data_IF_238647159014
#
_entry.id   IF_238647159014
#
_cell.length_a   1.000
_cell.length_b   1.000
_cell.length_c   1.000
_cell.angle_alpha   90.00
_cell.angle_beta   90.00
_cell.angle_gamma   90.00
#
_symmetry.space_group_name_H-M   'P 1'
#
loop_
_entity.id
_entity.type
_entity.pdbx_description
1 polymer ?
#
# COMPACT_ATOMS: atom_id res chain seq x y z
N UNK A 1 -45.43 -14.71 -22.38
CA UNK A 1 -45.94 -13.56 -22.05
C UNK A 1 -46.54 -14.07 -20.53
N UNK A 2 -46.02 -13.34 -19.32
CA UNK A 2 -46.38 -13.37 -18.12
C UNK A 2 -45.59 -12.76 -17.04
N UNK A 3 -45.74 -11.62 -16.80
CA UNK A 3 -44.62 -10.97 -15.94
C UNK A 3 -44.06 -11.13 -14.28
N UNK A 4 -42.91 -11.67 -13.79
CA UNK A 4 -42.61 -11.73 -12.48
C UNK A 4 -42.08 -10.85 -12.09
N UNK A 5 -43.14 -9.75 -11.96
CA UNK A 5 -43.44 -8.86 -10.58
C UNK A 5 -43.12 -9.12 -8.97
N UNK A 6 -42.20 -9.42 -8.32
CA UNK A 6 -42.98 -9.66 -6.55
C UNK A 6 -41.99 -9.71 -6.09
N UNK A 7 -41.36 -8.82 -5.53
CA UNK A 7 -40.47 -9.20 -3.43
C UNK A 7 -39.19 -8.51 -3.91
N UNK A 8 -38.68 -7.20 -4.04
CA UNK A 8 -37.61 -6.84 -3.94
C UNK A 8 -38.32 -5.56 -3.10
N UNK A 9 -39.22 -6.02 -1.84
CA UNK A 9 -39.51 -4.73 -0.80
C UNK A 9 -38.91 -4.95 0.37
N UNK A 10 -37.96 -5.88 0.51
CA UNK A 10 -37.82 -6.01 2.13
C UNK A 10 -36.33 -5.96 2.60
N UNK A 11 -35.26 -5.57 1.72
CA UNK A 11 -34.17 -5.48 2.12
C UNK A 11 -33.62 -3.89 2.65
N UNK A 12 -34.23 -2.79 2.25
CA UNK A 12 -33.82 -1.33 2.68
C UNK A 12 -34.43 -1.36 4.28
N UNK A 13 -35.19 -1.90 4.70
CA UNK A 13 -35.20 -1.67 6.37
C UNK A 13 -34.10 -2.97 7.31
N UNK A 14 -33.17 -3.50 7.00
CA UNK A 14 -32.31 -4.40 7.32
C UNK A 14 -31.06 -2.89 6.99
N UNK A 15 -30.38 -2.80 5.67
CA UNK A 15 -29.77 -1.88 5.90
C UNK A 15 -29.81 -0.66 6.68
N UNK A 16 -30.90 0.02 6.93
CA UNK A 16 -30.87 0.99 8.63
C UNK A 16 -30.30 0.96 9.60
N UNK A 17 -30.73 -0.82 9.82
CA UNK A 17 -30.33 -1.39 11.19
C UNK A 17 -28.88 -2.03 11.12
N UNK A 18 -28.01 -2.14 9.85
CA UNK A 18 -26.75 -2.21 10.05
C UNK A 18 -25.94 -1.09 9.92
N UNK A 19 -26.33 0.00 9.23
CA UNK A 19 -25.66 1.55 9.13
C UNK A 19 -25.85 2.08 10.94
N UNK A 20 -26.92 1.37 11.08
CA UNK A 20 -27.07 2.07 12.54
C UNK A 20 -25.90 1.58 13.83
N UNK A 21 -26.31 0.44 13.50
CA UNK A 21 -25.56 -0.52 14.68
C UNK A 21 -23.89 -0.24 14.09
N UNK A 22 -23.36 0.13 12.48
CA UNK A 22 -21.84 0.68 12.65
C UNK A 22 -22.00 1.92 12.89
N UNK A 23 -22.65 2.73 12.77
CA UNK A 23 -22.72 4.05 13.66
C UNK A 23 -22.68 4.01 15.43
N UNK A 24 -23.28 3.01 16.13
CA UNK A 24 -23.07 3.26 17.20
C UNK A 24 -21.72 3.30 17.39
N UNK A 25 -21.23 1.95 16.72
CA UNK A 25 -19.58 1.74 16.89
C UNK A 25 -18.71 2.84 16.77
N UNK A 26 -18.67 3.47 15.45
CA UNK A 26 -18.43 4.87 15.00
C UNK A 26 -17.92 5.01 16.04
N UNK A 27 -18.82 5.55 17.24
CA UNK A 27 -18.81 6.39 18.71
C UNK A 27 -17.35 5.63 19.33
N UNK A 28 -17.60 4.99 19.89
CA UNK A 28 -16.38 4.08 20.29
C UNK A 28 -14.88 4.19 20.52
N UNK A 29 -15.18 3.71 18.57
CA UNK A 29 -13.69 3.65 18.17
C UNK A 29 -13.52 4.72 17.23
N UNK A 30 -14.51 5.79 17.10
CA UNK A 30 -14.26 7.40 16.73
C UNK A 30 -13.32 8.00 17.43
N UNK A 31 -12.91 8.03 18.90
CA UNK A 31 -12.03 8.94 19.57
C UNK A 31 -10.77 8.32 19.22
N UNK A 32 -10.05 7.10 19.11
CA UNK A 32 -8.87 6.45 18.91
C UNK A 32 -8.50 6.56 17.62
N UNK A 33 -9.87 6.42 16.61
CA UNK A 33 -9.25 6.58 15.13
C UNK A 33 -9.06 7.85 14.70
N UNK A 34 -9.56 8.89 15.78
CA UNK A 34 -8.91 10.69 15.57
C UNK A 34 -7.70 10.66 15.87
N UNK A 35 -7.98 9.96 17.09
CA UNK A 35 -6.37 9.99 17.32
C UNK A 35 -4.96 9.59 16.62
N UNK A 36 -5.30 8.67 15.89
CA UNK A 36 -4.74 7.82 14.68
C UNK A 36 -4.45 8.77 13.76
N UNK A 37 -5.11 9.33 13.16
CA UNK A 37 -5.37 10.22 12.05
C UNK A 37 -3.94 11.15 12.60
N UNK A 38 -4.48 12.05 13.39
CA UNK A 38 -3.45 12.68 14.07
C UNK A 38 -2.44 12.86 14.38
N UNK A 39 -1.92 12.02 14.51
CA UNK A 39 -0.73 10.61 14.93
C UNK A 39 0.22 10.69 12.99
N UNK A 40 -0.80 10.36 12.48
CA UNK A 40 -0.40 10.37 10.71
C UNK A 40 -0.16 11.19 10.06
N UNK A 41 -0.70 12.25 10.36
CA UNK A 41 -0.51 13.20 9.68
C UNK A 41 1.11 13.71 10.18
N UNK A 42 1.06 13.73 12.12
CA UNK A 42 2.51 14.00 12.67
C UNK A 42 3.44 13.67 12.32
N UNK A 43 3.57 12.14 11.63
CA UNK A 43 4.92 11.12 10.98
C UNK A 43 5.06 11.79 9.79
N UNK A 44 3.93 12.15 8.54
CA UNK A 44 4.90 12.59 7.69
C UNK A 44 5.66 13.58 7.56
N UNK A 45 5.30 14.65 8.73
CA UNK A 45 5.84 15.81 8.79
C UNK A 45 7.70 16.03 9.34
N UNK A 46 8.03 14.30 10.02
CA UNK A 46 9.15 14.26 10.82
C UNK A 46 9.95 14.85 9.64
N UNK A 47 10.26 13.98 8.46
CA UNK A 47 11.33 13.97 7.52
C UNK A 47 11.61 15.41 6.90
N UNK A 48 10.25 16.46 6.56
CA UNK A 48 10.67 17.65 5.99
C UNK A 48 11.40 18.77 6.77
N UNK A 49 10.72 18.87 8.21
CA UNK A 49 11.11 19.24 9.39
C UNK A 49 12.85 18.94 9.50
N UNK A 50 13.13 17.62 9.70
CA UNK A 50 14.54 17.16 9.71
C UNK A 50 15.34 17.80 8.73
N UNK A 51 15.07 17.85 7.40
CA UNK A 51 15.56 18.16 7.06
C UNK A 51 15.91 19.53 6.31
N UNK A 52 14.58 20.89 6.98
CA UNK A 52 14.76 22.46 7.12
C UNK A 52 15.95 22.14 8.16
N UNK A 53 16.06 21.41 9.03
CA UNK A 53 17.06 21.87 10.17
C UNK A 53 18.07 21.81 10.08
N UNK A 54 18.47 20.74 8.95
CA UNK A 54 19.79 20.53 8.47
C UNK A 54 20.32 21.79 7.29
N UNK A 55 19.03 22.41 6.61
CA UNK A 55 19.92 23.29 5.66
C UNK A 55 20.13 24.77 6.62
N UNK A 56 19.41 24.69 7.51
CA UNK A 56 20.39 25.93 8.59
C UNK A 56 22.22 25.98 8.46
N UNK A 57 22.00 24.16 9.18
CA UNK A 57 23.22 23.85 9.30
C UNK A 57 24.18 23.81 8.37
N UNK A 58 23.79 23.42 7.33
CA UNK A 58 24.59 23.30 5.77
C UNK A 58 24.83 25.17 5.19
N UNK A 59 23.70 25.15 5.45
CA UNK A 59 24.39 26.93 4.98
C UNK A 59 25.20 28.20 5.89
N UNK A 60 25.26 27.39 7.38
CA UNK A 60 26.09 28.30 8.03
C UNK A 60 27.75 27.78 8.22
N UNK A 61 27.80 26.09 8.25
CA UNK A 61 29.24 25.70 7.72
C UNK A 61 29.96 26.22 6.31
N UNK A 62 28.69 26.72 5.34
CA UNK A 62 29.20 27.21 4.00
C UNK A 62 29.59 28.53 3.92
N UNK A 63 29.46 29.14 4.58
CA UNK A 63 30.26 30.92 4.70
C UNK A 63 31.21 30.54 4.68
N UNK A 64 32.74 30.62 4.29
CA UNK A 64 34.12 31.24 3.82
C UNK A 64 34.78 31.97 5.30
N UNK A 65 34.01 32.72 5.74
CA UNK A 65 34.58 33.70 6.61
C UNK A 65 34.49 33.79 8.06
N UNK A 66 33.45 32.34 8.68
CA UNK A 66 33.45 32.50 9.84
C UNK A 66 34.21 31.41 10.35
N UNK A 67 35.18 32.38 11.10
CA UNK A 67 35.86 31.18 12.27
C UNK A 67 34.55 29.94 13.19
N UNK A 68 34.79 29.11 12.97
CA UNK A 68 33.81 28.27 12.93
C UNK A 68 33.75 27.80 15.07
N UNK A 69 33.31 28.95 15.61
CA UNK A 69 33.38 29.15 16.83
C UNK A 69 32.25 28.09 17.33
N UNK A 70 33.20 27.62 18.42
CA UNK A 70 32.39 26.21 19.33
C UNK A 70 30.97 26.77 19.75
N UNK A 71 30.77 27.42 19.88
CA UNK A 71 29.99 28.45 20.49
C UNK A 71 28.28 28.46 19.38
N UNK A 72 29.13 28.34 17.52
CA UNK A 72 27.73 28.70 16.73
C UNK A 72 27.73 26.95 16.80
N UNK A 73 28.46 26.10 16.33
CA UNK A 73 28.76 24.48 16.36
C UNK A 73 27.36 24.21 17.57
N UNK A 74 27.87 24.72 18.75
CA UNK A 74 26.72 24.09 20.13
C UNK A 74 25.89 24.85 20.16
N UNK A 75 25.07 25.88 19.29
CA UNK A 75 23.96 26.10 18.95
C UNK A 75 22.72 25.63 18.34
N UNK A 76 24.02 25.07 17.01
CA UNK A 76 23.04 24.38 16.23
C UNK A 76 22.87 22.66 16.77
N UNK A 77 24.52 22.29 16.82
CA UNK A 77 23.87 21.05 17.72
C UNK A 77 23.22 20.71 19.09
N UNK A 78 22.62 21.73 19.36
CA UNK A 78 21.75 22.44 20.47
C UNK A 78 20.19 22.03 19.67
N UNK A 79 20.28 23.27 18.59
CA UNK A 79 19.14 23.00 17.72
C UNK A 79 18.48 21.52 17.15
N UNK A 80 19.55 20.34 16.59
CA UNK A 80 19.35 19.42 16.29
C UNK A 80 18.58 18.38 17.36
N UNK A 81 19.74 18.33 18.30
CA UNK A 81 19.17 17.97 19.67
C UNK A 81 18.32 17.95 19.92
N UNK A 82 17.56 19.61 20.06
CA UNK A 82 15.78 19.69 20.13
C UNK A 82 14.78 19.37 19.44
N UNK A 83 15.55 19.09 18.08
CA UNK A 83 14.47 18.21 17.10
C UNK A 83 14.63 16.96 16.75
N UNK A 84 15.59 16.31 17.56
CA UNK A 84 15.97 14.76 17.77
C UNK A 84 15.30 14.25 18.75
N UNK A 85 15.25 15.41 20.17
CA UNK A 85 14.55 14.79 21.49
C UNK A 85 13.16 15.08 21.05
N UNK A 86 12.60 16.61 20.54
CA UNK A 86 11.60 16.27 20.11
C UNK A 86 10.74 15.83 18.77
N UNK A 87 11.03 14.63 18.04
CA UNK A 87 11.36 13.81 17.16
C UNK A 87 11.23 12.33 17.74
N UNK A 88 12.10 12.35 18.65
CA UNK A 88 12.48 11.20 19.34
C UNK A 88 10.98 10.98 20.39
N UNK A 89 10.94 11.86 21.06
CA UNK A 89 10.08 12.23 21.76
C UNK A 89 8.43 12.12 20.81
N UNK A 90 8.09 12.59 20.02
CA UNK A 90 7.23 12.21 19.12
C UNK A 90 7.19 10.94 18.64
N UNK A 91 8.03 10.32 18.56
CA UNK A 91 9.01 8.77 17.61
C UNK A 91 8.78 8.30 19.19
N UNK A 92 8.61 8.48 20.33
CA UNK A 92 8.53 7.18 21.65
C UNK A 92 6.90 7.76 22.25
N UNK A 93 6.63 8.62 22.63
CA UNK A 93 5.02 8.91 22.30
C UNK A 93 4.53 8.46 21.19
N UNK A 94 4.82 8.41 20.03
CA UNK A 94 5.55 7.43 18.43
C UNK A 94 5.43 6.57 19.51
N UNK A 95 6.31 5.88 19.76
CA UNK A 95 6.26 4.18 20.01
C UNK A 95 5.61 3.53 21.00
N UNK A 96 4.80 4.14 21.85
CA UNK A 96 3.94 4.11 22.43
C UNK A 96 3.00 3.38 20.83
N UNK A 97 3.09 3.65 19.73
CA UNK A 97 2.85 2.97 18.74
C UNK A 97 2.79 1.56 18.52
N UNK A 98 3.34 0.82 19.08
CA UNK A 98 3.23 -0.52 19.31
C UNK A 98 1.45 -0.03 19.68
N UNK A 99 0.65 0.55 20.46
CA UNK A 99 -0.80 1.12 19.93
C UNK A 99 -0.77 1.07 18.71
N UNK A 100 -0.51 2.47 17.86
CA UNK A 100 -1.05 2.87 16.31
C UNK A 100 -1.45 1.01 15.72
N UNK A 101 0.01 0.39 15.87
CA UNK A 101 0.10 -1.14 14.70
C UNK A 101 -1.16 -2.12 15.41
N UNK A 102 -0.77 -1.94 16.59
CA UNK A 102 -1.85 -2.98 17.46
C UNK A 102 -3.37 -2.72 17.46
N UNK A 103 -4.02 -1.40 17.79
CA UNK A 103 -4.87 -0.83 17.80
C UNK A 103 -4.88 -1.09 16.40
N UNK A 104 -5.02 -0.57 15.24
CA UNK A 104 -5.42 -0.88 13.68
C UNK A 104 -5.04 -2.51 14.11
N UNK A 105 -4.28 -2.69 14.07
CA UNK A 105 -4.99 -4.57 13.73
C UNK A 105 -5.76 -4.75 14.93
N UNK A 106 -5.93 -4.78 16.22
CA UNK A 106 -6.89 -5.44 16.83
C UNK A 106 -8.24 -5.03 16.59
N UNK A 107 -8.30 -3.92 15.56
CA UNK A 107 -9.28 -3.38 15.39
C UNK A 107 -9.76 -3.91 14.02
N UNK A 108 -8.78 -4.44 12.86
CA UNK A 108 -9.10 -5.15 11.71
C UNK A 108 -9.33 -6.07 12.36
N UNK A 109 -8.98 -7.26 13.30
CA UNK A 109 -9.31 -8.77 14.18
C UNK A 109 -11.02 -8.41 14.14
N UNK A 110 -10.99 -7.17 15.22
CA UNK A 110 -12.55 -6.91 15.49
C UNK A 110 -13.72 -7.31 14.62
N UNK A 111 -13.29 -6.47 13.66
CA UNK A 111 -14.14 -6.10 11.98
C UNK A 111 -14.19 -7.51 11.82
N UNK A 112 -13.23 -7.94 11.31
CA UNK A 112 -13.28 -9.70 10.61
C UNK A 112 -14.18 -10.31 11.61
N UNK A 113 -13.97 -10.69 12.73
CA UNK A 113 -14.62 -11.73 13.47
C UNK A 113 -16.04 -11.29 13.45
N UNK A 114 -16.49 -10.03 13.46
CA UNK A 114 -18.22 -9.50 13.26
C UNK A 114 -18.46 -9.97 11.55
N UNK A 115 -17.82 -9.59 10.82
CA UNK A 115 -17.81 -10.33 9.29
C UNK A 115 -18.45 -11.64 9.46
N UNK A 116 -17.39 -12.58 10.31
CA UNK A 116 -17.39 -14.05 10.15
C UNK A 116 -18.85 -14.34 11.34
N UNK A 117 -18.85 -13.72 11.80
CA UNK A 117 -20.34 -13.68 12.85
C UNK A 117 -21.30 -13.92 11.93
N UNK A 118 -21.90 -12.73 11.49
CA UNK A 118 -22.71 -11.83 10.76
C UNK A 118 -22.79 -13.27 9.68
N UNK A 119 -21.99 -13.30 8.85
CA UNK A 119 -22.12 -14.07 7.30
C UNK A 119 -22.40 -15.50 7.94
N UNK A 120 -21.63 -15.98 9.20
CA UNK A 120 -21.97 -17.20 9.29
C UNK A 120 -23.59 -17.19 9.84
N UNK A 121 -23.91 -16.44 10.61
CA UNK A 121 -25.05 -16.00 10.80
C UNK A 121 -26.77 -16.12 9.67
N UNK A 122 -26.07 -15.51 8.92
CA UNK A 122 -26.49 -15.69 7.59
C UNK A 122 -27.00 -16.68 6.75
N UNK A 123 -25.81 -17.57 6.91
CA UNK A 123 -25.68 -18.75 6.25
C UNK A 123 -26.52 -20.12 7.25
N UNK A 124 -26.60 -19.62 8.14
CA UNK A 124 -27.42 -20.71 9.02
C UNK A 124 -28.72 -20.29 8.97
N UNK A 125 -29.33 -19.08 8.56
CA UNK A 125 -30.50 -18.91 7.99
C UNK A 125 -31.06 -19.06 6.71
N UNK A 126 -30.45 -19.93 6.19
CA UNK A 126 -30.83 -19.81 4.35
C UNK A 126 -31.39 -21.32 4.83
N UNK A 127 -32.24 -21.26 3.46
CA UNK A 127 -32.72 -22.18 3.33
C UNK A 127 -32.37 -23.74 2.56
N UNK A 128 -32.95 -24.67 3.42
CA UNK A 128 -32.16 -26.09 2.97
C UNK A 128 -31.86 -26.35 1.49
N UNK A 129 -33.02 -25.48 0.62
CA UNK A 129 -33.12 -26.02 -1.05
C UNK A 129 -31.66 -24.95 -1.55
N UNK A 130 -30.98 -24.17 -0.57
CA UNK A 130 -29.73 -23.17 -1.04
C UNK A 130 -28.56 -24.38 -0.88
N UNK A 131 -28.44 -25.47 0.10
CA UNK A 131 -28.10 -25.97 0.16
C UNK A 131 -27.50 -27.21 -1.26
N UNK A 132 -29.28 -27.19 -1.09
CA UNK A 132 -29.50 -28.89 -2.33
C UNK A 132 -29.11 -28.15 -3.34
N UNK A 133 -29.48 -26.75 -4.16
CA UNK A 133 -29.20 -26.61 -5.30
C UNK A 133 -27.95 -26.14 -6.08
N UNK A 134 -27.01 -26.54 -5.02
CA UNK A 134 -25.26 -26.53 -5.09
C UNK A 134 -25.09 -27.45 -5.56
N UNK A 135 -25.53 -28.83 -6.28
CA UNK A 135 -25.16 -30.23 -6.59
C UNK A 135 -24.22 -29.97 -7.68
N UNK A 136 -22.88 -30.41 -7.51
CA UNK A 136 -22.50 -31.45 -8.59
C UNK A 136 -20.74 -31.09 -8.14
N UNK A 137 -20.10 -29.72 -8.34
CA UNK A 137 -18.67 -29.44 -8.19
C UNK A 137 -18.20 -28.85 -7.05
N UNK A 138 -19.20 -27.95 -6.58
CA UNK A 138 -18.46 -27.28 -5.48
C UNK A 138 -19.16 -27.52 -3.90
N UNK A 139 -19.57 -28.57 -3.80
CA UNK A 139 -20.89 -29.48 -2.60
C UNK A 139 -19.83 -29.63 -1.39
N UNK A 140 -19.52 -29.17 -0.59
CA UNK A 140 -19.64 -29.25 1.01
C UNK A 140 -19.95 -28.06 1.74
N UNK A 141 -20.51 -28.20 2.97
CA UNK A 141 -20.43 -27.28 4.12
C UNK A 141 -18.84 -27.01 4.34
N UNK A 142 -18.28 -27.85 3.96
CA UNK A 142 -16.74 -27.73 4.43
C UNK A 142 -16.24 -26.40 3.38
N UNK A 143 -16.16 -26.45 1.95
CA UNK A 143 -15.86 -25.71 1.23
C UNK A 143 -16.21 -24.62 1.42
N UNK A 144 -17.30 -24.40 1.85
CA UNK A 144 -17.97 -22.80 2.06
C UNK A 144 -17.58 -22.10 3.17
N UNK A 145 -17.71 -23.05 3.98
CA UNK A 145 -16.77 -22.55 5.37
C UNK A 145 -15.49 -22.33 5.23
N UNK A 146 -14.51 -23.05 4.91
CA UNK A 146 -12.94 -22.90 4.18
C UNK A 146 -12.74 -21.66 3.61
N UNK A 147 -13.46 -21.64 2.44
CA UNK A 147 -13.68 -20.26 1.01
C UNK A 147 -14.12 -19.04 2.05
N UNK A 148 -14.92 -19.16 3.57
CA UNK A 148 -15.13 -17.58 4.04
C UNK A 148 -13.81 -17.36 4.49
N UNK A 149 -13.94 -18.39 5.53
CA UNK A 149 -12.30 -18.41 6.79
C UNK A 149 -11.26 -17.48 5.79
N UNK A 150 -10.73 -18.49 4.77
CA UNK A 150 -9.72 -17.81 3.69
C UNK A 150 -10.09 -16.62 3.21
N UNK A 151 -11.32 -16.01 2.87
CA UNK A 151 -11.73 -14.44 2.72
C UNK A 151 -11.40 -13.85 3.80
N UNK A 152 -12.05 -14.10 4.94
CA UNK A 152 -12.07 -13.08 6.00
C UNK A 152 -10.38 -12.75 6.28
N UNK A 153 -9.90 -14.18 6.13
CA UNK A 153 -8.32 -13.63 6.33
C UNK A 153 -7.57 -12.91 5.29
N UNK A 154 -8.17 -13.22 4.44
CA UNK A 154 -7.68 -12.24 3.36
C UNK A 154 -7.96 -10.61 3.59
N UNK A 155 -9.12 -10.26 3.99
CA UNK A 155 -9.66 -9.06 4.27
C UNK A 155 -8.93 -8.56 5.67
N UNK A 156 -9.05 -9.55 6.60
CA UNK A 156 -8.04 -9.02 7.76
C UNK A 156 -6.59 -8.82 7.72
N UNK A 157 -6.10 -9.56 6.83
CA UNK A 157 -4.64 -9.09 6.51
C UNK A 157 -4.62 -7.94 5.67
N UNK A 158 -5.53 -7.67 4.68
CA UNK A 158 -5.42 -6.17 4.03
C UNK A 158 -5.70 -5.25 4.81
N UNK A 159 -6.98 -5.00 5.50
CA UNK A 159 -7.09 -4.00 6.45
C UNK A 159 -5.87 -3.95 7.75
N UNK A 160 -5.33 -5.11 8.12
CA UNK A 160 -4.34 -4.96 9.09
C UNK A 160 -3.22 -4.47 8.68
N UNK A 161 -2.72 -5.33 7.75
CA UNK A 161 -1.08 -4.90 7.00
C UNK A 161 -0.65 -3.80 5.77
N UNK A 162 -1.78 -4.57 4.92
CA UNK A 162 -1.31 -3.90 3.53
C UNK A 162 -2.08 -2.19 3.03
N UNK A 163 -3.57 -2.14 3.97
CA UNK A 163 -4.24 -0.98 3.74
C UNK A 163 -4.36 -0.46 5.50
N UNK A 164 -3.16 0.53 5.77
CA UNK A 164 -3.80 0.95 7.00
C UNK A 164 -3.45 2.37 6.50
N UNK A 165 -4.65 2.51 6.69
CA UNK A 165 -5.19 4.28 6.17
C UNK A 165 -4.49 5.45 7.27
N UNK A 166 -3.59 5.30 8.37
CA UNK A 166 -3.09 5.77 9.05
C UNK A 166 -1.76 6.09 7.91
N UNK A 167 -1.34 4.99 7.35
CA UNK A 167 0.27 5.33 6.56
C UNK A 167 -0.20 5.95 5.25
N UNK A 168 -1.68 5.49 4.46
CA UNK A 168 -1.97 6.59 3.78
C UNK A 168 -2.04 7.75 3.75
N UNK A 169 -2.49 8.15 4.96
CA UNK A 169 -2.61 9.64 5.53
C UNK A 169 -1.36 10.05 5.68
N UNK A 170 -0.48 9.25 6.22
CA UNK A 170 1.09 10.17 6.53
C UNK A 170 1.70 10.05 4.81
N UNK A 171 1.66 9.00 4.25
CA UNK A 171 2.50 9.37 2.75
C UNK A 171 1.57 10.63 2.18
N UNK A 172 0.40 10.93 2.20
CA UNK A 172 -0.86 11.87 1.61
C UNK A 172 0.53 13.06 2.33
N UNK A 173 -0.07 13.06 3.45
CA UNK A 173 0.59 14.17 3.98
C UNK A 173 1.96 14.64 4.27
N UNK A 174 2.52 13.91 4.16
CA UNK A 174 4.74 13.97 4.05
C UNK A 174 4.64 14.65 2.74
N UNK A 175 3.71 13.96 1.43
CA UNK A 175 3.73 14.80 0.15
C UNK A 175 3.54 16.24 0.06
N UNK A 176 2.35 16.60 0.51
CA UNK A 176 2.13 18.33 0.79
C UNK A 176 3.13 18.66 1.95
N UNK A 177 3.15 18.20 2.54
CA UNK A 177 4.15 19.08 3.55
C UNK A 177 6.04 18.91 2.68
N UNK A 178 6.24 17.75 2.24
CA UNK A 178 7.51 17.86 1.49
C UNK A 178 7.58 19.37 0.21
N UNK A 179 6.50 19.42 -0.44
CA UNK A 179 6.13 20.19 -1.65
C UNK A 179 6.36 21.88 -1.12
N UNK A 180 5.35 21.89 0.53
CA UNK A 180 5.60 23.19 0.85
C UNK A 180 6.60 23.87 1.34
N UNK A 181 7.13 22.78 1.60
CA UNK A 181 8.36 23.02 2.12
C UNK A 181 9.55 23.48 0.97
N UNK A 182 10.10 22.37 0.29
CA UNK A 182 10.64 22.72 -0.66
C UNK A 182 10.46 24.31 -1.74
N UNK A 183 8.95 24.43 -1.68
CA UNK A 183 8.18 25.89 -2.08
C UNK A 183 8.74 27.05 -1.28
N UNK A 184 8.85 26.86 -0.14
CA UNK A 184 9.33 28.06 0.57
C UNK A 184 10.98 27.91 0.54
N UNK A 185 11.50 26.99 0.47
CA UNK A 185 13.38 27.30 0.68
C UNK A 185 13.46 27.57 -0.88
N UNK A 186 13.28 27.02 -2.14
CA UNK A 186 13.31 27.89 -3.52
C UNK A 186 12.69 27.13 -4.34
N UNK A 187 11.94 27.48 -4.76
CA UNK A 187 10.77 27.66 -5.98
C UNK A 187 11.39 27.91 -7.15
N UNK A 188 12.50 28.12 -7.33
CA UNK A 188 12.93 28.19 -8.82
C UNK A 188 13.72 26.56 -9.22
N UNK A 189 14.16 25.55 -8.29
CA UNK A 189 14.53 24.38 -8.20
C UNK A 189 13.57 23.74 -8.13
N UNK A 190 12.03 23.93 -6.94
CA UNK A 190 11.12 23.35 -7.07
C UNK A 190 10.52 23.23 -8.81
N UNK A 191 10.18 24.11 -8.89
CA UNK A 191 9.97 24.50 -10.45
C UNK A 191 10.48 23.25 -11.47
N UNK A 192 11.96 23.48 -11.62
CA UNK A 192 12.78 22.17 -12.30
C UNK A 192 12.49 21.05 -11.68
N UNK A 193 12.40 20.77 -10.72
CA UNK A 193 12.26 19.78 -10.08
C UNK A 193 11.07 18.56 -10.26
N UNK A 194 9.52 19.58 -10.32
CA UNK A 194 8.52 18.75 -10.86
C UNK A 194 8.36 18.43 -11.76
N UNK A 195 8.50 18.36 -12.97
CA UNK A 195 8.41 17.28 -14.08
C UNK A 195 9.18 15.82 -13.67
N UNK A 196 10.28 16.03 -13.06
CA UNK A 196 11.28 14.66 -12.44
C UNK A 196 9.96 14.23 -11.36
N UNK A 197 9.20 14.77 -10.60
CA UNK A 197 8.18 13.83 -9.93
C UNK A 197 7.25 13.08 -10.88
N UNK A 198 6.65 14.16 -11.54
CA UNK A 198 5.96 13.35 -12.47
C UNK A 198 5.81 12.39 -12.99
N UNK A 199 7.20 12.72 -13.90
CA UNK A 199 7.72 10.94 -14.26
C UNK A 199 8.01 9.79 -13.82
N UNK A 200 8.14 10.35 -12.21
CA UNK A 200 8.11 8.90 -11.24
C UNK A 200 6.90 8.46 -11.12
N UNK A 201 5.27 9.10 -11.06
CA UNK A 201 4.03 8.97 -10.51
C UNK A 201 3.66 7.92 -11.97
N UNK A 202 3.80 8.55 -12.89
CA UNK A 202 3.41 7.87 -14.39
C UNK A 202 3.80 6.49 -14.82
N UNK A 203 5.05 6.20 -14.23
CA UNK A 203 4.97 4.81 -14.60
C UNK A 203 4.89 3.79 -13.05
N UNK A 204 4.91 4.11 -12.00
CA UNK A 204 4.55 3.74 -10.66
C UNK A 204 2.92 3.24 -11.28
N UNK A 205 2.38 4.34 -11.45
CA UNK A 205 0.46 3.65 -11.78
C UNK A 205 0.56 2.89 -13.00
N UNK A 206 1.34 2.84 -13.83
CA UNK A 206 1.46 2.12 -15.57
C UNK A 206 1.73 0.76 -15.31
N UNK A 207 2.83 0.70 -14.36
CA UNK A 207 3.33 -0.62 -14.23
C UNK A 207 2.56 -1.62 -13.15
N UNK A 208 2.20 -0.97 -12.35
CA UNK A 208 1.08 -1.36 -10.84
C UNK A 208 0.06 -2.03 -12.04
N UNK A 209 -0.85 -1.32 -12.83
CA UNK A 209 -2.22 -2.01 -13.10
C UNK A 209 -1.95 -3.14 -14.34
N UNK A 210 -0.61 -2.76 -15.44
CA UNK A 210 -0.22 -3.82 -15.92
C UNK A 210 0.64 -5.14 -15.23
N UNK A 211 1.10 -4.59 -13.80
CA UNK A 211 1.55 -6.17 -13.39
C UNK A 211 -0.27 -7.33 -13.16
N UNK A 212 -1.12 -6.13 -12.25
CA UNK A 212 -2.02 -6.61 -11.92
C UNK A 212 -2.67 -7.58 -12.30
N UNK A 213 -2.76 -7.22 -14.08
CA UNK A 213 -3.53 -7.40 -15.36
C UNK A 213 -3.41 -8.53 -15.72
N UNK A 214 -1.47 -9.13 -15.38
CA UNK A 214 -0.36 -9.83 -16.12
C UNK A 214 -1.01 -11.31 -14.54
N UNK A 215 -0.75 -10.89 -13.32
CA UNK A 215 -1.39 -11.52 -12.36
C UNK A 215 -2.52 -12.10 -12.06
N UNK A 216 -3.60 -11.51 -12.41
CA UNK A 216 -4.62 -12.10 -12.39
C UNK A 216 -5.28 -12.88 -13.79
N UNK A 217 -4.19 -12.85 -14.88
CA UNK A 217 -4.24 -14.09 -16.20
C UNK A 217 -3.18 -15.28 -15.43
N UNK A 218 -2.31 -14.95 -15.15
CA UNK A 218 -1.63 -15.89 -14.12
C UNK A 218 -2.12 -16.64 -13.26
N UNK A 219 -3.21 -16.40 -12.59
CA UNK A 219 -4.09 -17.03 -11.75
C UNK A 219 -5.15 -18.06 -12.55
N UNK A 220 -5.49 -17.06 -13.36
CA UNK A 220 -6.57 -17.79 -14.14
C UNK A 220 -6.02 -19.01 -14.88
N UNK A 221 -4.99 -18.31 -15.44
CA UNK A 221 -4.35 -20.20 -16.49
C UNK A 221 -4.01 -21.03 -15.63
N UNK A 222 -3.42 -20.67 -14.50
CA UNK A 222 -3.42 -21.56 -13.33
C UNK A 222 -4.51 -22.47 -12.80
N UNK A 223 -5.07 -22.31 -12.91
CA UNK A 223 -6.74 -22.85 -12.18
C UNK A 223 -7.25 -23.57 -13.25
N UNK A 224 -7.08 -23.77 -14.68
CA UNK A 224 -7.14 -24.69 -15.65
C UNK A 224 -6.25 -25.62 -15.22
N UNK A 225 -5.08 -25.41 -15.15
CA UNK A 225 -4.11 -26.44 -15.04
C UNK A 225 -4.52 -27.36 -13.79
N UNK A 226 -4.68 -26.92 -12.38
CA UNK A 226 -5.28 -27.24 -11.61
C UNK A 226 -6.48 -28.27 -11.66
N UNK A 227 -7.76 -27.51 -12.52
CA UNK A 227 -8.74 -28.65 -12.77
C UNK A 227 -8.54 -29.77 -13.77
N UNK A 228 -7.46 -29.54 -14.53
CA UNK A 228 -7.11 -30.92 -15.29
C UNK A 228 -6.10 -32.48 -14.03
N UNK A 229 -5.66 -31.56 -13.38
CA UNK A 229 -5.13 -32.24 -12.18
C UNK A 229 -6.40 -32.97 -11.20
N UNK A 230 -6.75 -31.75 -10.94
CA UNK A 230 -7.44 -32.52 -10.06
C UNK A 230 -8.69 -33.44 -10.62
N UNK A 231 -9.44 -33.45 -12.13
CA UNK A 231 -9.93 -34.45 -12.81
C UNK A 231 -8.88 -35.82 -12.83
N UNK A 232 -8.10 -35.50 -13.58
CA UNK A 232 -6.97 -37.20 -13.12
C UNK A 232 -6.95 -37.58 -11.95
N UNK A 233 -6.68 -36.87 -11.18
CA UNK A 233 -6.56 -37.70 -9.50
C UNK A 233 -7.64 -38.37 -8.73
N UNK A 234 -8.79 -37.85 -9.50
CA UNK A 234 -10.76 -37.48 -8.71
C UNK A 234 -10.68 -39.28 -9.51
N UNK A 235 -10.11 -39.28 -10.72
CA UNK A 235 -10.83 -40.50 -11.65
C UNK A 235 -9.43 -41.30 -11.53
N UNK A 236 -8.80 -41.19 -11.07
CA UNK A 236 -7.18 -42.56 -11.01
C UNK A 236 -7.47 -43.79 -11.60
N UNK A 237 -8.16 -44.57 -10.83
CA UNK A 237 -8.67 -45.84 -11.67
C UNK A 237 -9.14 -45.54 -12.72
N UNK A 238 -9.65 -45.14 -13.47
CA UNK A 238 -9.97 -44.69 -15.22
C UNK A 238 -8.84 -44.61 -15.50
N UNK A 239 -7.83 -43.24 -15.26
CA UNK A 239 -6.62 -43.32 -15.92
C UNK A 239 -5.88 -44.23 -16.19
N UNK A 240 -5.64 -45.06 -15.29
CA UNK A 240 -4.81 -46.22 -15.10
C UNK A 240 -5.79 -47.26 -15.95
N UNK A 241 -7.07 -47.52 -16.16
CA UNK A 241 -7.28 -48.42 -17.10
C UNK A 241 -7.57 -48.48 -18.03
N UNK A 242 -7.39 -47.14 -18.81
CA UNK A 242 -7.20 -46.68 -20.13
C UNK A 242 -6.03 -46.62 -20.49
N UNK A 243 -4.53 -46.83 -19.62
CA UNK A 243 -3.54 -46.43 -19.65
C UNK A 243 -3.02 -45.12 -20.52
N UNK A 244 -3.91 -44.29 -20.26
CA UNK A 244 -3.85 -42.85 -20.26
C UNK A 244 -2.99 -41.93 -19.94
N UNK A 245 -2.15 -42.07 -18.99
CA UNK A 245 -1.23 -41.92 -17.91
C UNK A 245 -0.30 -40.58 -18.58
N UNK A 246 0.39 -41.17 -19.92
CA UNK A 246 0.80 -40.03 -20.90
C UNK A 246 -0.13 -39.07 -21.49
N UNK A 247 -0.76 -39.10 -22.02
CA UNK A 247 -1.83 -38.51 -22.34
C UNK A 247 -2.32 -37.37 -21.64
N UNK A 248 -2.36 -37.99 -20.14
CA UNK A 248 -2.83 -36.69 -18.85
C UNK A 248 -2.03 -36.17 -18.68
N UNK A 249 -0.76 -36.68 -18.61
CA UNK A 249 0.80 -35.28 -18.48
C UNK A 249 1.20 -34.33 -19.43
N UNK A 250 0.46 -35.38 -20.58
CA UNK A 250 1.17 -34.42 -21.78
C UNK A 250 -0.39 -33.14 -21.53
N UNK A 251 -1.81 -33.53 -20.98
CA UNK A 251 -2.39 -32.46 -21.09
C UNK A 251 -2.28 -31.33 -20.14
N UNK A 252 -1.69 -32.12 -19.01
CA UNK A 252 -1.34 -31.08 -17.73
C UNK A 252 0.20 -30.55 -18.28
N UNK A 253 1.13 -30.76 -18.61
CA UNK A 253 2.33 -30.15 -19.53
C UNK A 253 1.53 -28.91 -20.15
N UNK A 254 1.12 -29.47 -21.31
CA UNK A 254 0.34 -27.97 -22.07
C UNK A 254 0.05 -27.52 -21.44
N UNK A 255 -1.15 -27.68 -20.83
CA UNK A 255 -1.69 -26.55 -19.78
C UNK A 255 -1.03 -25.29 -18.46
N UNK A 256 0.06 -26.10 -18.11
CA UNK A 256 1.49 -25.56 -17.39
C UNK A 256 2.09 -24.60 -18.34
N UNK A 257 2.14 -25.14 -19.52
CA UNK A 257 3.50 -24.32 -19.82
C UNK A 257 2.87 -22.51 -20.42
N UNK A 258 1.34 -23.11 -20.84
CA UNK A 258 0.90 -21.05 -20.40
C UNK A 258 0.97 -20.63 -19.51
N UNK A 259 0.66 -20.97 -18.35
CA UNK A 259 1.36 -20.27 -17.21
C UNK A 259 2.56 -20.37 -17.06
N UNK A 260 3.85 -20.91 -17.28
CA UNK A 260 4.87 -20.23 -17.62
C UNK A 260 5.09 -19.09 -18.48
N UNK A 261 4.64 -19.40 -19.28
CA UNK A 261 4.64 -18.11 -20.53
C UNK A 261 4.42 -16.58 -19.61
N UNK A 262 3.34 -16.89 -19.01
CA UNK A 262 2.83 -15.52 -18.12
C UNK A 262 3.68 -15.15 -17.12
N UNK A 263 4.02 -16.54 -16.14
CA UNK A 263 5.14 -16.04 -15.34
C UNK A 263 6.49 -15.35 -15.45
N UNK A 264 7.17 -15.91 -17.50
CA UNK A 264 8.35 -15.22 -17.65
C UNK A 264 8.06 -13.81 -17.67
N UNK A 265 6.25 -13.54 -18.61
CA UNK A 265 5.89 -12.06 -18.90
C UNK A 265 6.05 -11.21 -17.30
N UNK A 266 5.45 -11.95 -16.39
CA UNK A 266 5.65 -11.18 -15.34
C UNK A 266 6.58 -11.12 -14.75
N UNK A 267 7.70 -11.96 -14.55
CA UNK A 267 9.11 -11.76 -14.10
C UNK A 267 9.85 -10.45 -15.32
N UNK A 268 9.70 -10.63 -16.56
CA UNK A 268 10.54 -9.43 -16.78
C UNK A 268 9.76 -8.16 -16.95
N UNK A 269 8.39 -8.21 -16.58
CA UNK A 269 7.93 -6.80 -16.73
C UNK A 269 8.73 -6.11 -15.06
N UNK A 270 8.46 -7.29 -13.66
CA UNK A 270 9.04 -6.51 -13.25
C UNK A 270 10.44 -6.45 -13.12
N UNK A 271 11.21 -7.15 -13.37
CA UNK A 271 12.82 -6.77 -13.75
C UNK A 271 12.17 -5.70 -14.51
N UNK A 272 11.87 -5.22 -14.72
CA UNK A 272 11.82 -3.75 -15.75
C UNK A 272 11.32 -2.76 -14.91
N UNK A 273 10.53 -2.67 -14.05
CA UNK A 273 10.26 -2.39 -13.29
C UNK A 273 10.95 -1.76 -12.03
N UNK A 274 11.67 -2.76 -11.49
CA UNK A 274 13.14 -2.42 -10.53
C UNK A 274 14.30 -1.73 -11.49
N UNK A 275 14.67 -2.12 -12.13
CA UNK A 275 15.31 -1.43 -13.44
C UNK A 275 14.63 0.02 -13.86
N UNK A 276 13.84 0.21 -14.08
CA UNK A 276 13.53 1.63 -13.91
C UNK A 276 13.65 2.78 -12.90
N UNK A 277 13.81 2.37 -11.39
CA UNK A 277 14.05 2.71 -10.60
C UNK A 277 15.78 3.53 -10.52
N UNK A 278 16.41 3.01 -11.35
CA UNK A 278 17.53 3.42 -11.62
C UNK A 278 17.68 5.31 -11.72
N UNK A 279 16.00 5.31 -12.66
CA UNK A 279 16.07 6.90 -13.09
C UNK A 279 15.87 8.00 -11.68
N UNK A 280 16.33 7.27 -10.68
CA UNK A 280 16.10 8.51 -9.46
C UNK A 280 17.88 8.97 -9.47
N UNK A 281 18.86 8.23 -9.64
CA UNK A 281 20.13 9.00 -9.43
C UNK A 281 20.12 9.49 -10.93
N UNK A 282 19.79 9.49 -11.78
CA UNK A 282 19.52 11.06 -12.59
C UNK A 282 18.92 11.99 -12.64
N UNK A 283 18.00 11.59 -11.95
CA UNK A 283 17.45 12.72 -11.13
C UNK A 283 18.23 13.57 -9.76
N UNK A 284 18.48 12.88 -9.53
CA UNK A 284 19.81 13.42 -8.24
C UNK A 284 21.12 13.99 -9.19
N UNK A 285 21.22 13.69 -9.99
CA UNK A 285 22.38 14.14 -10.75
C UNK A 285 22.02 15.31 -11.56
N UNK A 286 21.15 15.58 -12.47
CA UNK A 286 20.30 16.82 -12.43
C UNK A 286 20.12 17.92 -11.80
N UNK A 287 19.78 17.35 -10.44
CA UNK A 287 19.27 18.30 -9.27
C UNK A 287 20.61 19.11 -8.96
N UNK A 288 21.52 18.07 -8.60
CA UNK A 288 22.72 18.63 -8.42
C UNK A 288 23.58 19.78 -9.72
N UNK A 289 23.28 19.75 -10.29
CA UNK A 289 23.72 20.40 -11.86
C UNK A 289 23.02 21.83 -11.62
N UNK A 290 21.68 21.60 -11.48
CA UNK A 290 20.84 22.67 -11.70
C UNK A 290 21.65 23.83 -10.30
N UNK A 291 21.59 22.78 -8.99
CA UNK A 291 21.79 23.20 -7.65
C UNK A 291 22.72 24.21 -7.76
N UNK A 292 23.56 23.59 -8.15
CA UNK A 292 25.56 23.81 -8.40
C UNK A 292 25.24 24.98 -9.82
N UNK A 293 24.86 25.20 -10.23
CA UNK A 293 24.85 26.58 -11.82
C UNK A 293 23.35 27.89 -10.54
N UNK A 294 22.34 27.30 -9.81
CA UNK A 294 22.00 28.55 -8.85
C UNK A 294 23.10 29.11 -7.71
N UNK A 295 23.52 28.43 -6.92
CA UNK A 295 24.57 28.33 -6.43
C UNK A 295 25.74 29.69 -7.05
N UNK A 296 26.08 29.05 -7.82
CA UNK A 296 27.36 30.18 -8.84
C UNK A 296 26.92 31.24 -9.17
N UNK A 297 24.99 31.41 -9.91
CA UNK A 297 25.21 32.30 -10.48
C UNK A 297 24.25 33.50 -9.73
N UNK A 298 23.31 32.92 -8.66
CA UNK A 298 22.68 33.90 -8.18
C UNK A 298 23.00 34.06 -6.50
N UNK A 299 24.12 33.26 -6.27
CA UNK A 299 24.14 33.18 -4.29
C UNK A 299 23.56 32.88 -3.96
N UNK A 300 22.00 31.39 -3.84
CA UNK A 300 21.69 31.29 -3.00
C UNK A 300 21.96 30.45 -2.18
N UNK A 301 21.66 30.18 -1.35
CA UNK A 301 22.46 29.55 0.04
C UNK A 301 22.40 27.86 -0.37
N UNK A 302 23.45 27.29 -0.18
CA UNK A 302 23.77 25.97 -0.87
C UNK A 302 22.79 24.77 -0.33
N UNK A 303 22.69 25.03 1.06
CA UNK A 303 21.89 24.10 2.26
C UNK A 303 20.27 24.30 1.29
N UNK A 304 19.99 25.49 1.23
CA UNK A 304 18.62 25.59 1.18
C UNK A 304 18.17 24.97 -0.30
N UNK A 305 18.76 24.91 -1.27
CA UNK A 305 18.36 24.40 -2.34
C UNK A 305 18.43 22.54 -2.64
N UNK A 306 19.83 22.00 -1.66
CA UNK A 306 19.76 20.58 -1.13
C UNK A 306 18.86 20.38 -0.50
N UNK A 307 17.94 21.01 0.04
CA UNK A 307 17.45 20.20 1.43
C UNK A 307 16.02 20.31 0.20
N UNK A 308 15.89 21.72 -0.87
CA UNK A 308 14.65 21.47 -1.35
C UNK A 308 14.32 20.60 -2.26
N UNK A 309 15.53 20.03 -3.47
CA UNK A 309 16.05 19.24 -3.72
C UNK A 309 15.37 17.55 -2.92
N UNK A 310 16.43 17.49 -2.17
CA UNK A 310 15.92 16.27 -1.74
C UNK A 310 14.27 15.95 -1.19
N UNK A 311 13.83 17.06 -0.61
CA UNK A 311 12.30 17.28 -0.07
C UNK A 311 11.43 17.10 -1.25
N UNK A 312 11.49 17.21 -2.65
CA UNK A 312 10.60 17.09 -4.17
C UNK A 312 10.86 15.57 -4.54
N UNK A 313 12.53 15.36 -3.87
CA UNK A 313 12.19 13.44 -4.61
C UNK A 313 11.90 12.83 -3.36
N UNK A 314 11.95 12.86 -2.56
CA UNK A 314 10.86 11.90 -1.36
C UNK A 314 9.44 12.67 -1.38
N UNK A 315 9.04 13.68 -1.67
CA UNK A 315 7.61 13.71 -1.83
C UNK A 315 7.24 12.82 -2.85
N UNK A 316 8.38 12.54 -4.10
CA UNK A 316 7.71 11.87 -5.30
C UNK A 316 7.63 10.44 -5.39
N UNK A 317 8.63 10.02 -4.35
CA UNK A 317 8.18 8.23 -4.28
C UNK A 317 6.98 7.84 -3.06
#
# INVERSE_FOLDING_TARGET
MAPMTGHFSGSLGRGQGQVTQTNAQGMDAGPKMTILTLFGLGDGLQIPLMMFVLSDVINEYGHLDSDISTRSVNKYALRLLYVAVGVGLSAFIGTRSLSKDLCWARTAERQTSRMRLEYLKSVLRQEVGFFDSQAADSSTTYQVVSTISSDSNTIQVTIGEKCRIPDCLAYMSSFFFCLIFAFTLSWRLTLAAIPFTLMFIVPGLGFGKMMMDVAIKGIESYAVAGGVAQQAISSIRTVYSYVAENQTLDKFSSALQKTMELGIKQGFARGLMMGSMGVIYISWGFQAWIGSLLVSKRQEKGGDIFVAGFNVLMGGL
#
